data_IF_890694105557
#
_entry.id   IF_890694105557
#
_cell.length_a   1.000
_cell.length_b   1.000
_cell.length_c   1.000
_cell.angle_alpha   90.00
_cell.angle_beta   90.00
_cell.angle_gamma   90.00
#
_symmetry.space_group_name_H-M   'P 1'
#
loop_
_entity.id
_entity.type
_entity.pdbx_description
1 polymer ?
#
# COMPACT_ATOMS: atom_id res chain seq x y z
N UNK A 1 -31.03 24.39 -51.53
CA UNK A 1 -31.90 23.41 -51.23
C UNK A 1 -30.49 22.31 -50.49
N UNK A 2 -30.41 22.71 -49.24
CA UNK A 2 -29.81 21.35 -48.66
C UNK A 2 -30.79 19.57 -47.84
N UNK A 3 -29.77 18.68 -48.79
CA UNK A 3 -30.24 17.99 -48.65
C UNK A 3 -30.03 17.43 -47.01
N UNK A 4 -30.99 16.76 -46.83
CA UNK A 4 -31.49 16.68 -45.38
C UNK A 4 -30.22 15.21 -45.03
N UNK A 5 -29.36 15.00 -43.73
CA UNK A 5 -28.40 13.84 -43.98
C UNK A 5 -29.73 13.07 -43.30
N UNK A 6 -29.32 11.45 -43.94
CA UNK A 6 -30.21 10.13 -44.13
C UNK A 6 -29.96 9.88 -42.77
N UNK A 7 -31.41 9.75 -41.95
CA UNK A 7 -30.99 8.88 -41.01
C UNK A 7 -30.28 8.08 -40.54
N UNK A 8 -30.06 6.97 -41.27
CA UNK A 8 -29.25 5.98 -40.83
C UNK A 8 -27.77 6.29 -40.76
N UNK A 9 -27.16 7.71 -41.08
CA UNK A 9 -26.16 8.49 -40.82
C UNK A 9 -26.31 9.02 -39.29
N UNK A 10 -27.42 9.98 -39.27
CA UNK A 10 -27.73 10.05 -37.69
C UNK A 10 -27.19 9.11 -36.75
N UNK A 11 -28.12 8.11 -36.71
CA UNK A 11 -27.78 6.58 -35.75
C UNK A 11 -26.41 6.47 -35.88
N UNK A 12 -25.65 6.40 -36.85
CA UNK A 12 -24.44 6.09 -36.60
C UNK A 12 -23.43 6.33 -36.22
N UNK A 13 -23.15 7.96 -36.62
CA UNK A 13 -22.38 8.92 -35.61
C UNK A 13 -23.38 9.10 -34.24
N UNK A 14 -24.68 9.01 -33.92
CA UNK A 14 -24.73 8.74 -32.43
C UNK A 14 -24.00 7.80 -31.69
N UNK A 15 -24.28 6.88 -32.21
CA UNK A 15 -23.62 5.24 -31.63
C UNK A 15 -22.52 5.59 -31.61
N UNK A 16 -21.70 5.83 -32.53
CA UNK A 16 -20.02 6.50 -32.82
C UNK A 16 -19.52 7.16 -31.43
N UNK A 17 -20.12 8.56 -31.56
CA UNK A 17 -20.33 9.20 -30.33
C UNK A 17 -20.26 8.34 -28.46
N UNK A 18 -21.56 7.37 -28.95
CA UNK A 18 -21.50 6.70 -27.21
C UNK A 18 -20.54 6.07 -27.33
N UNK A 19 -19.85 5.56 -28.16
CA UNK A 19 -18.73 4.31 -27.82
C UNK A 19 -17.30 5.08 -27.47
N UNK A 20 -17.13 6.44 -28.10
CA UNK A 20 -16.34 7.18 -28.01
C UNK A 20 -16.34 7.98 -26.32
N UNK A 21 -17.44 8.50 -25.96
CA UNK A 21 -17.80 8.78 -24.49
C UNK A 21 -17.18 7.37 -23.65
N UNK A 22 -17.78 6.05 -23.32
CA UNK A 22 -17.61 4.93 -22.74
C UNK A 22 -15.89 4.88 -23.37
N UNK A 23 -15.38 4.76 -24.21
CA UNK A 23 -13.92 4.78 -24.18
C UNK A 23 -12.94 5.97 -23.47
N UNK A 24 -13.45 7.09 -23.60
CA UNK A 24 -13.22 8.17 -23.46
C UNK A 24 -13.06 8.39 -21.84
N UNK A 25 -14.51 7.89 -21.07
CA UNK A 25 -14.42 7.64 -19.74
C UNK A 25 -13.67 6.66 -19.04
N UNK A 26 -13.53 5.09 -19.72
CA UNK A 26 -12.50 4.13 -19.29
C UNK A 26 -11.11 4.96 -19.29
N UNK A 27 -10.35 5.79 -20.18
CA UNK A 27 -9.67 6.23 -20.49
C UNK A 27 -9.15 6.98 -19.04
N UNK A 28 -10.25 8.21 -18.89
CA UNK A 28 -9.90 9.24 -17.98
C UNK A 28 -9.93 8.36 -16.82
N UNK A 29 -10.85 6.92 -16.26
CA UNK A 29 -10.56 6.40 -15.12
C UNK A 29 -8.93 5.49 -14.43
N UNK A 30 -8.30 5.51 -15.84
CA UNK A 30 -7.16 4.49 -15.94
C UNK A 30 -6.39 5.93 -16.22
N UNK A 31 -6.45 6.12 -14.94
CA UNK A 31 -5.11 7.09 -13.86
C UNK A 31 -4.39 6.36 -13.72
N UNK A 32 -3.27 5.94 -14.11
CA UNK A 32 -2.35 4.91 -13.16
C UNK A 32 -1.62 4.76 -12.35
N UNK A 33 -2.45 4.46 -11.24
CA UNK A 33 -2.19 4.55 -10.15
C UNK A 33 -0.87 4.80 -9.67
N UNK A 34 -0.76 6.25 -9.00
CA UNK A 34 0.31 6.49 -8.34
C UNK A 34 1.28 5.39 -7.79
N UNK A 35 2.29 5.51 -8.40
CA UNK A 35 3.54 4.32 -7.62
C UNK A 35 3.84 4.79 -6.43
N UNK A 36 3.43 4.26 -5.62
CA UNK A 36 4.08 4.34 -3.97
C UNK A 36 4.77 5.25 -3.99
N UNK A 37 5.67 6.54 -3.49
CA UNK A 37 6.37 6.92 -3.49
C UNK A 37 6.84 7.27 -2.33
N UNK A 38 8.37 7.18 -1.16
CA UNK A 38 8.02 7.31 0.09
C UNK A 38 8.88 8.87 -0.54
N UNK A 39 8.17 9.82 0.53
CA UNK A 39 8.17 11.14 0.54
C UNK A 39 9.33 12.17 1.88
N UNK A 40 10.80 12.41 1.05
CA UNK A 40 11.01 13.33 1.88
C UNK A 40 10.54 13.96 3.01
N UNK A 41 11.17 13.86 4.45
CA UNK A 41 10.58 14.26 5.61
C UNK A 41 11.40 14.44 6.71
N UNK A 42 11.62 14.92 7.85
CA UNK A 42 12.07 15.36 8.86
C UNK A 42 11.64 14.16 9.78
N UNK A 43 10.55 13.95 10.23
CA UNK A 43 10.50 12.60 11.18
C UNK A 43 11.13 11.48 11.01
N UNK A 44 11.89 10.04 11.68
CA UNK A 44 12.05 8.77 11.48
C UNK A 44 10.80 8.32 10.97
N UNK A 45 11.04 7.35 9.95
CA UNK A 45 9.79 6.72 9.38
C UNK A 45 9.34 5.55 10.18
N UNK A 46 10.61 4.64 10.78
CA UNK A 46 10.07 3.54 11.50
C UNK A 46 10.33 3.91 12.55
N UNK A 47 10.42 3.27 13.97
CA UNK A 47 10.79 3.08 15.34
C UNK A 47 10.90 1.76 15.57
N UNK A 48 11.39 1.41 17.10
CA UNK A 48 11.66 0.46 17.52
C UNK A 48 10.51 0.81 18.61
N UNK A 49 9.69 -0.87 19.03
CA UNK A 49 8.54 -0.83 20.25
C UNK A 49 9.05 -0.13 21.74
N UNK A 50 10.12 0.39 21.86
CA UNK A 50 11.32 0.90 22.70
C UNK A 50 11.39 2.21 22.65
N UNK A 51 11.29 2.97 21.66
CA UNK A 51 11.00 4.21 20.70
C UNK A 51 12.30 4.76 20.25
N UNK A 52 12.96 3.37 19.76
CA UNK A 52 14.38 4.22 19.09
C UNK A 52 13.88 4.41 17.82
N UNK A 53 14.24 5.87 17.00
CA UNK A 53 14.28 5.77 15.79
C UNK A 53 14.90 4.98 14.94
N UNK A 54 14.41 4.86 13.68
CA UNK A 54 15.06 3.68 12.64
C UNK A 54 15.25 4.25 11.56
N UNK A 55 16.57 4.12 10.59
CA UNK A 55 15.50 4.41 9.12
C UNK A 55 15.55 2.95 8.41
N UNK A 56 14.99 3.91 7.42
CA UNK A 56 14.76 2.86 6.22
C UNK A 56 15.84 1.46 5.57
N UNK A 57 17.06 2.49 5.87
CA UNK A 57 18.25 1.35 5.90
C UNK A 57 18.50 0.54 6.76
N UNK A 58 18.29 0.73 8.27
CA UNK A 58 18.18 -0.12 8.93
C UNK A 58 17.32 -1.16 9.45
N UNK A 59 16.08 -0.90 8.79
CA UNK A 59 14.90 -1.93 8.64
C UNK A 59 15.22 -2.67 7.91
N UNK A 60 15.87 -2.73 6.26
CA UNK A 60 15.80 -3.85 5.32
C UNK A 60 17.42 -4.30 5.73
N UNK A 61 17.72 -5.72 4.95
CA UNK A 61 18.63 -6.00 5.52
C UNK A 61 19.69 -5.06 4.92
N UNK A 62 21.28 -5.78 5.06
CA UNK A 62 22.03 -5.05 4.40
C UNK A 62 22.51 -4.46 3.38
N UNK A 63 21.57 -5.55 2.17
CA UNK A 63 21.75 -5.74 0.69
C UNK A 63 20.85 -4.48 0.36
N UNK A 64 19.81 -3.65 1.18
CA UNK A 64 18.40 -3.22 1.10
C UNK A 64 17.52 -3.46 0.57
N UNK A 65 17.43 -4.76 0.51
CA UNK A 65 16.48 -5.72 -0.41
C UNK A 65 15.64 -6.63 0.26
N UNK A 66 14.31 -6.52 0.92
CA UNK A 66 13.52 -6.82 1.65
C UNK A 66 12.13 -6.19 1.53
N UNK A 67 11.44 -6.36 1.87
CA UNK A 67 9.84 -6.62 2.38
C UNK A 67 9.53 -6.26 3.79
N UNK A 68 8.37 -4.74 3.49
CA UNK A 68 7.68 -3.94 5.10
C UNK A 68 6.33 -4.24 4.69
N UNK A 69 5.72 -5.77 5.60
CA UNK A 69 4.31 -5.30 5.69
C UNK A 69 3.78 -4.59 6.76
N UNK A 70 2.87 -3.68 6.20
CA UNK A 70 2.36 -2.21 6.49
C UNK A 70 0.96 -2.73 7.50
N UNK A 71 0.68 -2.70 8.53
CA UNK A 71 -0.46 -2.68 8.81
C UNK A 71 -0.94 -1.44 10.18
N UNK A 72 -2.16 -1.54 9.86
CA UNK A 72 -2.73 -0.53 11.00
C UNK A 72 -2.89 -1.02 11.99
N UNK A 73 -2.49 -1.01 13.02
CA UNK A 73 -2.72 -1.45 14.61
C UNK A 73 -4.45 -1.89 14.70
N UNK A 74 -4.55 -3.11 15.21
CA UNK A 74 -6.27 -3.67 15.26
C UNK A 74 -6.90 -2.85 15.99
N UNK A 75 -7.91 -2.23 16.05
CA UNK A 75 -9.19 -2.28 17.25
C UNK A 75 -10.35 -2.95 17.34
N UNK A 76 -10.20 -4.28 16.41
CA UNK A 76 -10.89 -5.07 16.59
C UNK A 76 -11.02 -6.50 16.30
N UNK A 77 -11.31 -7.62 16.53
CA UNK A 77 -10.91 -9.12 16.43
C UNK A 77 -10.88 -9.32 15.32
N UNK A 78 -11.85 -8.71 14.03
CA UNK A 78 -11.40 -9.15 13.01
C UNK A 78 -10.20 -8.56 12.29
N UNK A 79 -9.65 -7.66 12.98
CA UNK A 79 -8.55 -6.45 11.79
C UNK A 79 -7.22 -7.58 12.66
N UNK A 80 -7.09 -7.90 14.08
CA UNK A 80 -6.32 -9.02 14.38
C UNK A 80 -6.04 -10.61 13.16
N UNK A 81 -7.17 -10.71 13.04
CA UNK A 81 -6.96 -11.87 12.06
C UNK A 81 -6.77 -11.29 10.79
N UNK A 82 -7.39 -10.34 9.56
CA UNK A 82 -6.86 -10.01 8.83
C UNK A 82 -5.12 -9.77 8.87
N UNK A 83 -4.83 -9.03 9.73
CA UNK A 83 -2.97 -8.86 9.74
C UNK A 83 -2.41 -9.78 9.89
N UNK A 84 -2.81 -11.25 10.61
CA UNK A 84 -2.23 -12.40 11.11
C UNK A 84 -2.74 -13.51 9.67
N UNK A 85 -3.60 -13.17 8.49
CA UNK A 85 -3.54 -13.96 7.21
C UNK A 85 -2.75 -12.92 6.53
N UNK A 86 -2.32 -11.57 6.51
CA UNK A 86 -1.39 -10.95 5.64
C UNK A 86 0.15 -11.43 6.13
N UNK A 87 0.41 -11.39 7.68
CA UNK A 87 1.72 -12.11 7.99
C UNK A 87 2.10 -13.23 7.47
N UNK A 88 0.76 -14.28 7.94
CA UNK A 88 1.17 -15.96 7.47
C UNK A 88 1.59 -15.65 6.02
N UNK A 89 0.91 -14.82 4.93
CA UNK A 89 1.02 -14.98 3.00
C UNK A 89 2.16 -14.11 3.33
N UNK A 90 2.39 -13.29 3.39
CA UNK A 90 4.10 -12.40 3.40
C UNK A 90 5.34 -13.92 3.57
N UNK A 91 5.18 -14.28 5.02
CA UNK A 91 5.95 -15.12 5.47
C UNK A 91 6.10 -16.11 3.89
N UNK A 92 5.36 -16.84 3.70
CA UNK A 92 4.75 -18.10 2.88
C UNK A 92 5.67 -17.60 1.59
N UNK A 93 5.32 -15.99 1.28
CA UNK A 93 6.30 -15.83 -0.05
C UNK A 93 7.15 -15.05 -0.26
N UNK A 94 7.76 -14.71 1.23
CA UNK A 94 9.34 -13.80 1.52
C UNK A 94 9.58 -14.56 2.49
N UNK A 95 10.23 -15.69 2.17
CA UNK A 95 10.78 -16.27 3.33
C UNK A 95 12.33 -15.39 4.00
N UNK A 96 12.46 -15.13 5.02
CA UNK A 96 13.71 -14.50 5.79
C UNK A 96 13.66 -13.24 5.36
N UNK A 97 13.49 -12.35 5.07
CA UNK A 97 13.16 -10.85 4.22
C UNK A 97 12.03 -9.73 4.26
N UNK A 98 11.14 -10.28 5.55
CA UNK A 98 10.00 -9.76 5.92
C UNK A 98 10.31 -9.25 7.45
N UNK A 99 10.08 -7.63 7.82
CA UNK A 99 8.90 -6.94 8.70
C UNK A 99 7.89 -6.61 8.86
N UNK A 100 7.87 -6.50 9.67
CA UNK A 100 6.22 -6.04 10.18
C UNK A 100 6.30 -4.34 10.75
N UNK A 101 5.24 -3.66 10.29
CA UNK A 101 5.65 -2.47 10.90
C UNK A 101 3.78 -2.07 10.98
N UNK A 102 3.53 -1.94 12.24
CA UNK A 102 2.54 -1.60 12.65
C UNK A 102 2.58 0.03 13.20
N UNK A 103 0.95 0.65 12.59
CA UNK A 103 0.61 2.07 12.56
C UNK A 103 -0.11 2.22 14.01
N UNK A 104 1.03 3.31 14.68
CA UNK A 104 -0.30 3.16 15.44
C UNK A 104 0.30 4.45 16.60
N UNK A 105 -0.26 4.92 17.35
CA UNK A 105 -0.07 5.76 18.49
C UNK A 105 0.06 4.81 19.69
N UNK A 106 -0.03 3.64 19.77
CA UNK A 106 0.23 2.95 21.14
C UNK A 106 1.43 1.99 21.15
N UNK A 107 2.60 2.76 20.82
CA UNK A 107 3.53 1.80 20.67
C UNK A 107 3.92 0.49 21.91
N UNK A 108 3.74 0.89 22.95
CA UNK A 108 3.19 0.14 24.16
C UNK A 108 2.47 -1.31 23.84
N UNK A 109 1.56 -1.24 23.07
CA UNK A 109 0.45 -2.50 22.66
C UNK A 109 1.39 -3.59 21.23
N UNK A 110 2.08 -2.85 20.68
CA UNK A 110 3.11 -3.66 19.55
C UNK A 110 3.50 -4.82 20.23
N UNK A 111 4.68 -4.96 21.00
CA UNK A 111 5.47 -6.24 21.44
C UNK A 111 4.52 -6.81 22.08
N UNK A 112 3.27 -6.91 22.76
CA UNK A 112 2.34 -8.04 23.09
C UNK A 112 1.58 -8.17 21.95
N UNK A 113 0.85 -7.71 20.55
CA UNK A 113 1.07 -8.29 19.30
C UNK A 113 1.33 -8.96 18.97
N UNK A 114 2.65 -8.40 18.76
CA UNK A 114 3.72 -9.42 17.93
C UNK A 114 3.88 -9.99 18.45
N UNK A 115 4.15 -10.74 19.71
CA UNK A 115 4.68 -12.11 20.80
C UNK A 115 3.42 -12.75 20.37
N UNK A 116 1.73 -12.46 20.52
CA UNK A 116 0.59 -12.95 20.48
C UNK A 116 0.74 -13.91 18.74
N UNK A 117 1.29 -12.86 17.75
CA UNK A 117 1.21 -13.49 16.14
C UNK A 117 2.71 -13.79 16.18
N UNK A 118 3.40 -14.48 17.29
CA UNK A 118 4.97 -14.75 16.70
C UNK A 118 5.57 -14.17 15.55
N UNK A 119 5.25 -12.63 15.52
CA UNK A 119 6.05 -11.83 14.51
C UNK A 119 7.39 -11.48 15.06
N UNK A 120 8.56 -11.83 14.82
CA UNK A 120 9.95 -11.34 15.10
C UNK A 120 10.47 -9.89 14.35
N UNK A 121 10.71 -8.98 16.00
CA UNK A 121 11.45 -7.31 16.12
C UNK A 121 10.37 -7.00 15.08
N UNK A 122 9.14 -6.75 15.40
CA UNK A 122 8.02 -5.37 15.52
C UNK A 122 9.15 -3.89 14.80
N UNK A 123 8.34 -3.14 13.95
CA UNK A 123 8.32 -1.87 14.04
C UNK A 123 7.28 -1.39 14.04
N UNK A 124 6.96 -0.43 14.48
CA UNK A 124 6.09 1.00 14.52
C UNK A 124 6.18 2.18 13.89
N UNK A 125 5.11 2.91 13.52
CA UNK A 125 5.34 4.05 12.80
C UNK A 125 4.02 4.70 13.20
N UNK A 126 4.32 6.53 13.20
CA UNK A 126 2.58 7.50 13.23
C UNK A 126 2.10 7.31 12.37
N UNK A 127 0.92 7.35 12.25
CA UNK A 127 -0.21 7.66 11.32
C UNK A 127 0.20 8.53 10.50
N UNK A 128 0.37 9.65 11.23
CA UNK A 128 0.59 10.73 10.36
C UNK A 128 1.61 10.97 9.26
N UNK A 129 3.19 9.97 9.53
CA UNK A 129 3.46 9.27 8.90
C UNK A 129 2.87 8.58 7.57
N UNK A 130 1.78 7.92 7.65
CA UNK A 130 1.31 7.16 6.46
C UNK A 130 0.42 7.98 5.91
N UNK A 131 -0.06 9.18 6.25
CA UNK A 131 -0.76 10.24 5.42
C UNK A 131 -0.13 11.00 4.79
N UNK A 132 1.02 11.59 5.29
CA UNK A 132 1.67 12.74 4.72
C UNK A 132 3.05 12.47 4.02
N UNK A 133 3.57 11.09 4.46
CA UNK A 133 4.40 10.54 3.39
C UNK A 133 4.48 9.44 2.79
N UNK A 134 3.60 8.85 2.87
CA UNK A 134 3.21 7.38 1.96
C UNK A 134 2.01 7.28 1.38
N UNK A 135 2.43 7.48 0.05
CA UNK A 135 0.94 7.61 -0.76
C UNK A 135 0.46 6.18 -1.21
N UNK A 136 0.12 5.14 0.09
CA UNK A 136 -0.54 3.75 -0.36
C UNK A 136 -2.03 4.25 -0.66
N UNK A 137 -2.21 2.49 -1.65
CA UNK A 137 -4.05 2.86 -1.89
C UNK A 137 -4.63 1.99 -0.46
N UNK A 138 -3.95 1.33 0.50
CA UNK A 138 -4.60 0.71 1.70
C UNK A 138 -3.78 0.35 2.85
N UNK A 139 -4.63 -0.59 3.67
CA UNK A 139 -3.63 -1.72 4.58
C UNK A 139 -4.84 -2.86 4.46
N UNK A 140 -3.59 -3.60 5.17
CA UNK A 140 -2.56 -4.28 4.99
C UNK A 140 -1.75 -4.24 3.67
N UNK A 141 -0.37 -3.83 3.79
CA UNK A 141 -0.05 -3.55 2.08
C UNK A 141 1.60 -3.87 2.50
N UNK A 142 1.88 -4.81 1.33
CA UNK A 142 3.39 -5.26 1.58
C UNK A 142 4.09 -4.59 0.28
N UNK A 143 5.33 -3.59 0.93
CA UNK A 143 6.48 -3.22 0.13
C UNK A 143 7.66 -3.88 -0.22
N UNK A 144 7.85 -3.70 -1.27
CA UNK A 144 9.45 -4.12 -1.98
C UNK A 144 10.33 -3.81 -1.99
N UNK A 145 11.24 -4.16 -1.57
CA UNK A 145 12.69 -2.93 -1.40
C UNK A 145 13.50 -3.65 -1.83
N UNK A 146 14.38 -3.29 -2.70
CA UNK A 146 15.79 -3.76 -3.61
C UNK A 146 17.21 -2.44 -3.70
N UNK A 147 17.64 -2.71 -3.15
CA UNK A 147 18.95 -1.89 -3.18
C UNK A 147 18.80 -0.20 -2.19
N UNK A 148 17.58 -0.48 -1.16
CA UNK A 148 16.80 0.53 -0.38
C UNK A 148 15.90 1.10 -1.32
N UNK A 149 15.33 0.86 -2.31
CA UNK A 149 14.80 1.87 -3.38
C UNK A 149 13.15 1.08 -3.36
N UNK A 150 12.01 1.38 -3.39
CA UNK A 150 11.01 1.12 -3.02
C UNK A 150 10.83 0.49 -4.91
N UNK A 151 10.84 -0.60 -5.10
CA UNK A 151 10.69 -1.67 -6.75
C UNK A 151 8.72 -1.67 -6.89
N UNK A 152 8.51 -2.26 -5.78
CA UNK A 152 6.51 -2.79 -5.90
C UNK A 152 5.90 -2.52 -4.38
N UNK A 153 4.90 -2.34 -4.61
CA UNK A 153 3.75 -2.50 -3.38
C UNK A 153 2.77 -3.34 -3.95
N UNK A 154 2.17 -4.38 -3.04
CA UNK A 154 0.85 -5.33 -2.77
C UNK A 154 -0.41 -4.86 -2.03
N UNK A 155 -1.39 -4.62 -2.01
CA UNK A 155 -2.26 -4.41 -1.30
C UNK A 155 -2.90 -5.85 -1.11
N UNK A 156 -2.90 -6.24 0.29
CA UNK A 156 -3.27 -7.78 0.28
C UNK A 156 -4.67 -7.73 1.62
N UNK A 157 -5.11 -6.79 1.58
CA UNK A 157 -7.19 -6.65 1.58
C UNK A 157 -7.72 -6.49 0.19
N UNK A 158 -8.55 -7.50 0.11
CA UNK A 158 -9.61 -7.69 -0.97
C UNK A 158 -10.75 -7.63 0.05
#
# INVERSE_FOLDING_TARGET
MASQPDPAFRYLASVLILVLLIAGVRRLTRTPHQHPRILPGSAPLLCLPEGQALSLGDALPPDGSGCLLLCRFPRNPDSRLQIGRAWQWALDHNPGRLRAVFITRRPDRVRNLAAWMRIPSPLWMEPEILYDRLRIPGLPILLYFAKGELKKCRLLAR
#
